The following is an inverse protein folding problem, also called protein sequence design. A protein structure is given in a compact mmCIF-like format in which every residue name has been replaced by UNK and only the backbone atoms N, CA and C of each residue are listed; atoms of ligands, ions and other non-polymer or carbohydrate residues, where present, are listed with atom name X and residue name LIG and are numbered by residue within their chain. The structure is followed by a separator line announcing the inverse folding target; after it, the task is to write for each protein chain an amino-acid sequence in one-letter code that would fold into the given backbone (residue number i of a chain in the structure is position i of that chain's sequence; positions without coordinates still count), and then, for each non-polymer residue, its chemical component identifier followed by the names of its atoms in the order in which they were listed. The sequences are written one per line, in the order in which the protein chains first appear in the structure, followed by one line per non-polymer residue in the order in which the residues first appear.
data_IF_603942420897
#
_entry.id   IF_603942420897
#
_cell.length_a   1.000
_cell.length_b   1.000
_cell.length_c   1.000
_cell.angle_alpha   90.00
_cell.angle_beta   90.00
_cell.angle_gamma   90.00
#
_symmetry.space_group_name_H-M   'P 1'
#
loop_
_entity.id
_entity.type
_entity.pdbx_description
1 polymer ?
#
# COMPACT_ATOMS: atom_id res chain seq x y z
N UNK A 1 -13.55 7.86 -4.25
CA UNK A 1 -12.47 7.87 -3.18
C UNK A 1 -11.75 6.28 -4.01
N UNK A 2 -10.94 6.27 -4.56
CA UNK A 2 -9.77 5.06 -5.50
C UNK A 2 -9.28 4.58 -4.15
N UNK A 3 -9.36 3.43 -3.96
CA UNK A 3 -8.50 2.24 -3.13
C UNK A 3 -8.08 1.38 -4.04
N UNK A 4 -6.82 0.67 -4.20
CA UNK A 4 -6.27 -0.36 -4.56
C UNK A 4 -5.41 -1.16 -3.05
N UNK A 5 -5.04 -2.72 -3.75
CA UNK A 5 -4.88 -3.38 -2.94
C UNK A 5 -3.18 -3.33 -3.21
N UNK A 6 -2.41 -3.42 -1.48
CA UNK A 6 -0.98 -3.11 -1.61
C UNK A 6 -0.54 -4.84 -1.97
N UNK A 7 0.24 -4.69 -2.65
CA UNK A 7 0.58 -6.13 -3.45
C UNK A 7 1.66 -7.08 -2.32
N UNK A 8 2.31 -6.43 -0.79
CA UNK A 8 2.80 -7.22 -0.19
C UNK A 8 1.79 -7.33 1.13
N UNK A 9 0.93 -6.88 1.87
CA UNK A 9 -0.12 -6.77 2.78
C UNK A 9 -1.48 -7.19 2.32
N UNK A 10 -1.53 -6.86 1.33
CA UNK A 10 -3.23 -6.56 0.67
C UNK A 10 -4.31 -6.33 1.27
N UNK A 11 -3.58 -4.71 2.51
CA UNK A 11 -4.71 -3.83 2.74
C UNK A 11 -5.14 -3.23 1.82
N UNK A 12 -5.87 -2.61 1.99
CA UNK A 12 -6.84 -1.41 0.65
C UNK A 12 -6.43 -0.47 1.28
N UNK A 13 -5.55 0.44 0.24
CA UNK A 13 -4.75 1.92 0.77
C UNK A 13 -5.23 2.74 -0.23
N UNK A 14 -5.69 4.02 -0.06
CA UNK A 14 -6.45 5.37 -0.55
C UNK A 14 -5.31 5.23 -1.58
N UNK A 15 -5.77 6.18 -2.71
CA UNK A 15 -5.17 6.23 -3.55
C UNK A 15 -5.24 7.76 -4.52
N UNK A 16 -4.44 8.96 -3.98
CA UNK A 16 -5.31 10.24 -4.39
C UNK A 16 -5.32 10.18 -5.80
N UNK A 17 -6.29 10.05 -6.05
CA UNK A 17 -6.51 10.02 -7.75
C UNK A 17 -8.08 10.49 -7.72
N UNK A 18 -8.59 11.58 -9.03
CA UNK A 18 -9.56 11.84 -8.94
C UNK A 18 -9.78 13.36 -9.22
N UNK A 19 -10.39 13.46 -10.14
CA UNK A 19 -11.06 15.29 -10.65
C UNK A 19 -11.82 15.53 -9.26
N UNK A 20 -12.08 15.11 -8.35
CA UNK A 20 -13.09 15.15 -7.03
C UNK A 20 -11.84 15.55 -6.18
N UNK A 21 -10.61 14.77 -6.07
CA UNK A 21 -9.50 15.26 -5.34
C UNK A 21 -8.77 16.27 -5.30
N UNK A 22 -9.18 17.18 -6.76
CA UNK A 22 -8.42 18.17 -7.48
C UNK A 22 -9.55 19.50 -6.40
N UNK A 23 -10.52 19.23 -6.50
CA UNK A 23 -11.08 20.31 -5.61
C UNK A 23 -11.90 19.99 -4.24
N UNK A 24 -11.81 19.02 -3.50
CA UNK A 24 -11.90 18.54 -2.37
C UNK A 24 -10.67 18.64 -1.93
N UNK A 25 -10.10 20.03 -1.48
CA UNK A 25 -8.82 20.05 -0.44
C UNK A 25 -9.03 18.49 0.73
N UNK A 26 -8.85 17.23 -0.09
CA UNK A 26 -9.16 16.19 1.22
C UNK A 26 -7.03 16.32 1.44
N UNK A 27 -7.44 16.55 2.59
CA UNK A 27 -5.81 16.78 3.51
C UNK A 27 -5.28 15.40 3.62
N UNK A 28 -5.98 14.76 3.84
CA UNK A 28 -6.24 13.19 3.93
C UNK A 28 -4.55 12.59 2.83
N UNK A 29 -3.15 12.30 3.23
CA UNK A 29 -2.27 12.10 2.97
C UNK A 29 -2.68 10.52 1.91
N UNK A 30 -2.10 10.60 0.80
CA UNK A 30 -1.77 9.25 0.36
C UNK A 30 -1.24 8.08 1.30
N UNK A 31 -1.50 6.93 0.77
CA UNK A 31 -1.03 6.32 1.78
C UNK A 31 0.13 4.78 1.13
N UNK A 32 -0.01 5.35 -0.12
CA UNK A 32 0.65 4.51 -0.97
C UNK A 32 0.49 4.79 -2.48
N UNK A 33 1.93 4.43 -3.40
CA UNK A 33 2.14 4.74 -4.80
C UNK A 33 2.59 3.17 -5.51
N UNK A 34 2.18 3.79 -6.74
CA UNK A 34 3.11 2.86 -7.46
C UNK A 34 4.79 2.73 -7.84
N UNK A 35 5.36 1.81 -7.73
CA UNK A 35 6.93 1.96 -7.97
C UNK A 35 7.10 0.96 -9.31
N UNK A 36 8.29 1.66 -9.95
CA UNK A 36 8.68 1.06 -10.95
C UNK A 36 10.10 0.60 -9.97
N UNK A 37 10.61 -0.70 -10.53
CA UNK A 37 12.02 -1.43 -9.82
C UNK A 37 12.99 -1.73 -10.72
N UNK A 38 13.90 -2.18 -10.32
CA UNK A 38 14.80 -1.86 -11.48
C UNK A 38 15.17 -3.55 -12.33
N UNK A 39 14.29 -4.32 -12.34
CA UNK A 39 13.75 -5.42 -13.03
C UNK A 39 13.22 -4.57 -14.17
N UNK A 40 12.44 -3.38 -14.01
CA UNK A 40 11.01 -2.85 -15.03
C UNK A 40 9.73 -3.57 -14.55
N UNK A 41 9.56 -4.06 -13.35
CA UNK A 41 8.45 -4.64 -12.53
C UNK A 41 8.03 -3.25 -12.33
N UNK A 42 6.67 -3.22 -12.15
CA UNK A 42 5.65 -2.30 -11.26
C UNK A 42 4.86 -2.75 -10.01
N UNK A 43 4.85 -2.53 -8.57
CA UNK A 43 3.98 -2.72 -7.89
C UNK A 43 3.41 -1.74 -6.89
N UNK A 44 2.22 -1.62 -6.70
CA UNK A 44 1.52 -0.92 -6.01
C UNK A 44 1.76 -1.30 -4.15
N UNK A 45 2.53 -0.40 -3.38
CA UNK A 45 2.75 -0.76 -2.32
C UNK A 45 2.43 0.56 -1.10
N UNK A 46 1.46 0.23 0.39
CA UNK A 46 1.56 1.17 1.07
C UNK A 46 2.72 1.73 1.41
N UNK A 47 3.16 3.02 2.23
CA UNK A 47 4.18 3.84 2.87
C UNK A 47 4.85 2.55 3.89
N UNK A 48 4.16 1.78 4.67
CA UNK A 48 4.82 0.78 5.70
C UNK A 48 5.66 -0.06 4.81
N UNK A 49 5.05 -0.55 3.61
CA UNK A 49 5.50 -1.55 2.62
C UNK A 49 7.04 -1.46 2.60
N UNK A 50 6.79 0.03 1.85
CA UNK A 50 7.90 0.64 1.28
C UNK A 50 8.82 0.76 2.05
N UNK A 51 8.65 0.91 3.27
CA UNK A 51 9.96 1.32 4.62
C UNK A 51 10.50 -0.08 4.97
N UNK A 52 9.97 -1.12 3.83
CA UNK A 52 10.01 -2.79 4.83
C UNK A 52 11.11 -2.64 3.63
N UNK A 53 11.37 -2.21 2.70
CA UNK A 53 12.01 -2.73 0.99
C UNK A 53 13.36 -2.98 1.76
N UNK A 54 14.24 -3.59 1.03
CA UNK A 54 15.77 -3.78 1.08
C UNK A 54 16.31 -2.18 1.19
N UNK A 55 17.01 -1.92 1.95
CA UNK A 55 18.06 0.24 1.76
C UNK A 55 19.64 -0.72 1.55
N UNK A 56 20.42 -1.87 1.79
CA UNK A 56 21.31 -2.09 1.25
C UNK A 56 21.49 -2.37 -0.28
N UNK A 57 20.60 -2.95 -1.11
CA UNK A 57 20.55 -2.74 -2.67
C UNK A 57 18.96 -2.31 -3.45
N UNK A 58 19.14 -2.10 -4.68
CA UNK A 58 17.81 -1.54 -5.13
C UNK A 58 17.28 -2.86 -5.29
N UNK A 59 15.59 -2.38 -4.96
CA UNK A 59 14.48 -3.42 -5.02
C UNK A 59 14.16 -3.69 -6.32
N UNK A 60 13.88 -5.40 -6.36
CA UNK A 60 13.56 -5.82 -7.50
C UNK A 60 12.12 -6.88 -7.49
N UNK A 61 11.61 -7.77 -8.16
CA UNK A 61 10.28 -8.46 -7.86
C UNK A 61 10.57 -9.65 -6.86
N UNK A 62 11.65 -10.04 -6.85
CA UNK A 62 11.94 -10.53 -6.01
C UNK A 62 11.91 -10.53 -4.00
N UNK A 63 12.60 -9.23 -4.12
CA UNK A 63 12.25 -8.50 -2.78
C UNK A 63 11.30 -8.38 -2.20
N UNK A 64 10.47 -7.75 -3.06
CA UNK A 64 8.89 -7.48 -2.82
C UNK A 64 7.98 -8.93 -3.02
N UNK A 65 8.43 -10.46 -3.60
CA UNK A 65 7.72 -11.14 -3.10
C UNK A 65 8.23 -12.40 -1.96
N UNK A 66 9.40 -12.03 -1.88
CA UNK A 66 9.88 -11.91 0.03
C UNK A 66 9.53 -11.42 1.39
N UNK A 67 9.14 -10.53 0.69
CA UNK A 67 8.14 -9.32 1.79
C UNK A 67 6.89 -9.82 1.84
N UNK A 68 6.48 -10.10 1.03
CA UNK A 68 5.11 -10.58 1.15
C UNK A 68 4.97 -12.13 1.86
N UNK A 69 6.25 -12.68 1.77
CA UNK A 69 6.12 -14.28 2.56
C UNK A 69 6.22 -13.64 3.62
N UNK A 70 6.86 -13.09 4.05
CA UNK A 70 7.21 -12.68 5.59
C UNK A 70 6.51 -11.42 6.35
N UNK A 71 5.61 -11.19 5.56
CA UNK A 71 4.27 -10.21 6.21
C UNK A 71 3.08 -10.97 5.95
N UNK A 72 2.60 -11.24 7.71
CA UNK A 72 1.42 -11.72 7.79
C UNK A 72 0.16 -10.37 7.08
N UNK A 73 -0.45 -11.25 5.80
CA UNK A 73 -1.46 -10.39 5.25
C UNK A 73 -2.36 -10.47 6.33
N UNK A 74 -3.23 -8.91 6.52
CA UNK A 74 -4.09 -8.29 6.95
C UNK A 74 -5.33 -8.72 7.26
N UNK A 75 -5.30 -9.99 8.31
CA UNK A 75 -7.43 -10.48 8.54
C UNK A 75 -7.81 -8.88 8.29
N UNK A 76 -8.47 -9.05 7.47
CA UNK A 76 -9.66 -7.99 7.48
C UNK A 76 -10.00 -7.48 8.78
N UNK A 77 -9.43 -6.08 8.91
CA UNK A 77 -9.46 -5.49 10.11
C UNK A 77 -11.29 -5.39 10.30
N UNK A 78 -11.72 -6.88 10.99
CA UNK A 78 -13.60 -6.63 11.56
C UNK A 78 -13.89 -5.34 12.06
N UNK A 79 -14.77 -4.83 11.27
CA UNK A 79 -15.45 -4.05 12.25
C UNK A 79 -16.14 -4.42 13.37
N UNK A 80 -15.01 -3.94 14.37
CA UNK A 80 -15.66 -4.25 15.81
C UNK A 80 -15.73 -3.13 16.49
N UNK A 81 -15.77 -2.07 15.98
CA UNK A 81 -15.76 -0.91 16.68
C UNK A 81 -17.43 0.13 17.15
N UNK A 82 -18.35 -1.09 16.57
CA UNK A 82 -19.83 -0.29 16.45
C UNK A 82 -20.74 -1.36 17.68
N UNK A 83 -19.78 -2.06 18.80
CA UNK A 83 -20.24 -2.93 19.39
C UNK A 83 -19.95 -2.53 20.79
N UNK A 84 -20.94 -1.80 21.65
CA UNK A 84 -20.95 -0.93 23.32
C UNK A 84 -21.30 0.14 23.23
N UNK A 85 -22.27 0.46 23.98
CA UNK A 85 -23.32 -0.01 24.16
C UNK A 85 -24.26 1.04 25.16
#
# INVERSE_FOLDING_TARGET
MASEACDVCERSVRIAGGIGDLWNFAFESTQGLTLELTDGSEFFLCFDCMERLPDDHEPTAEDVADLRERTDPVEEDGNHFWHWG
#
